data_IF_177185203126
#
_entry.id   IF_177185203126
#
_cell.length_a   1.000
_cell.length_b   1.000
_cell.length_c   1.000
_cell.angle_alpha   90.00
_cell.angle_beta   90.00
_cell.angle_gamma   90.00
#
_symmetry.space_group_name_H-M   'P 1'
#
loop_
_entity.id
_entity.type
_entity.pdbx_description
1 polymer ?
#
# COMPACT_ATOMS: atom_id res chain seq x y z
N UNK A 1 -11.43 -19.84 -5.89
CA UNK A 1 -9.89 -18.29 -4.74
C UNK A 1 -8.74 -19.10 -4.99
N UNK A 2 -7.86 -18.50 -5.40
CA UNK A 2 -6.60 -18.73 -5.21
C UNK A 2 -5.67 -19.16 -3.56
N UNK A 3 -5.13 -20.73 -3.81
CA UNK A 3 -4.75 -20.58 -2.38
C UNK A 3 -3.55 -18.91 -2.10
N UNK A 4 -2.90 -18.72 -3.48
CA UNK A 4 -1.96 -17.62 -3.02
C UNK A 4 -2.80 -15.88 -2.07
N UNK A 5 -3.86 -15.60 -2.24
CA UNK A 5 -4.96 -14.47 -1.93
C UNK A 5 -5.03 -14.95 -0.70
N UNK A 6 -5.47 -15.99 -0.36
CA UNK A 6 -6.17 -15.99 1.23
C UNK A 6 -4.15 -16.25 2.25
N UNK A 7 -3.37 -16.78 1.56
CA UNK A 7 -2.15 -17.02 2.18
C UNK A 7 -1.26 -15.52 2.40
N UNK A 8 -1.64 -14.57 1.24
CA UNK A 8 -1.15 -13.10 1.62
C UNK A 8 -1.94 -12.49 2.47
N UNK A 9 -3.15 -12.41 2.64
CA UNK A 9 -4.33 -11.84 3.49
C UNK A 9 -3.77 -12.67 4.64
N UNK A 10 -3.58 -14.01 5.44
CA UNK A 10 -3.24 -13.96 6.13
C UNK A 10 -1.81 -14.15 6.85
N UNK A 11 -0.79 -14.04 6.24
CA UNK A 11 0.61 -13.40 6.76
C UNK A 11 0.67 -12.09 6.80
N UNK A 12 -0.49 -11.30 6.20
CA UNK A 12 -0.30 -9.59 6.57
C UNK A 12 -0.81 -9.55 7.76
N UNK A 13 -1.99 -10.14 7.78
CA UNK A 13 -3.10 -9.96 9.20
C UNK A 13 -1.75 -10.77 10.20
N UNK A 14 -1.40 -11.94 10.15
CA UNK A 14 -0.38 -12.49 11.32
C UNK A 14 0.63 -11.10 11.82
N UNK A 15 1.18 -10.44 10.99
CA UNK A 15 2.27 -9.80 10.78
C UNK A 15 1.60 -8.26 11.82
N UNK A 16 0.38 -8.19 11.60
CA UNK A 16 0.06 -6.57 12.21
C UNK A 16 -0.16 -7.46 13.31
N UNK A 17 -0.30 -8.50 13.40
CA UNK A 17 -1.16 -9.13 14.58
C UNK A 17 0.76 -8.93 16.24
N UNK A 18 1.45 -9.36 15.08
CA UNK A 18 2.77 -9.41 16.00
C UNK A 18 3.02 -8.38 16.28
N UNK A 19 3.68 -7.29 15.26
CA UNK A 19 3.93 -5.96 14.93
C UNK A 19 2.65 -5.29 16.60
N UNK A 20 1.52 -5.53 16.37
CA UNK A 20 0.84 -4.66 17.30
C UNK A 20 0.99 -5.46 18.76
N UNK A 21 1.14 -6.58 19.21
CA UNK A 21 1.96 -7.44 20.38
C UNK A 21 3.28 -6.71 20.70
N UNK A 22 3.88 -6.53 19.87
CA UNK A 22 5.16 -6.23 19.94
C UNK A 22 5.46 -4.95 20.52
N UNK A 23 4.85 -3.98 19.95
CA UNK A 23 4.36 -3.04 20.13
C UNK A 23 3.93 -2.00 21.69
N UNK A 24 2.75 -2.96 21.76
CA UNK A 24 1.93 -3.32 23.12
C UNK A 24 2.53 -3.35 24.53
N UNK A 25 3.91 -4.56 24.06
CA UNK A 25 4.60 -4.87 24.91
C UNK A 25 5.19 -3.96 25.73
N UNK A 26 5.99 -3.35 24.45
CA UNK A 26 7.14 -2.29 24.96
C UNK A 26 6.33 -0.96 25.59
N UNK A 27 5.18 -0.75 25.07
CA UNK A 27 4.59 0.41 25.37
C UNK A 27 4.15 0.24 26.70
N UNK A 28 3.49 -1.19 27.46
CA UNK A 28 3.08 -1.34 28.69
C UNK A 28 4.44 -2.00 29.61
N UNK A 29 5.30 -1.97 29.68
CA UNK A 29 6.58 -1.25 30.78
C UNK A 29 6.70 0.18 30.92
N UNK A 30 5.99 0.88 30.42
CA UNK A 30 6.34 2.32 30.80
C UNK A 30 6.93 3.06 29.79
N UNK A 31 7.50 3.08 29.00
CA UNK A 31 8.82 2.94 27.91
C UNK A 31 8.35 4.18 27.12
N UNK A 32 8.87 5.12 27.01
CA UNK A 32 8.21 6.62 26.24
C UNK A 32 8.91 5.93 25.13
N UNK A 33 8.19 6.25 23.83
CA UNK A 33 8.56 6.14 22.35
C UNK A 33 9.61 7.12 21.77
N UNK A 34 10.03 7.31 21.37
CA UNK A 34 10.77 8.28 20.56
C UNK A 34 9.82 8.89 19.30
N UNK A 35 9.11 10.38 19.90
CA UNK A 35 8.28 10.96 18.64
C UNK A 35 8.62 11.03 17.16
N UNK A 36 10.20 11.00 16.72
CA UNK A 36 10.91 11.13 15.94
C UNK A 36 10.44 9.83 15.25
N UNK A 37 10.78 8.75 15.51
CA UNK A 37 10.96 7.61 15.30
C UNK A 37 10.07 6.40 16.01
N UNK A 38 8.65 6.44 16.09
CA UNK A 38 8.27 5.69 17.50
C UNK A 38 8.40 4.43 16.88
N UNK A 39 8.27 3.67 15.56
CA UNK A 39 8.23 2.47 14.91
C UNK A 39 9.54 1.74 15.18
N UNK A 40 11.01 2.62 15.12
CA UNK A 40 12.42 1.95 15.05
C UNK A 40 12.70 1.98 16.75
N UNK A 41 12.30 2.92 17.81
CA UNK A 41 12.12 2.70 18.98
C UNK A 41 11.49 1.61 19.61
N UNK A 42 10.30 0.66 19.28
CA UNK A 42 9.75 -0.02 19.75
C UNK A 42 10.94 -1.24 19.33
N UNK A 43 11.52 -1.55 18.52
CA UNK A 43 12.34 -2.76 17.97
C UNK A 43 13.83 -2.55 18.94
N UNK A 44 14.00 -1.28 18.90
CA UNK A 44 15.44 -0.95 19.75
C UNK A 44 14.82 -1.07 21.47
N UNK A 45 13.83 -1.14 22.26
CA UNK A 45 13.92 -0.87 23.74
C UNK A 45 13.37 -2.64 23.56
N UNK A 46 13.36 -3.68 22.62
CA UNK A 46 12.97 -4.77 22.99
C UNK A 46 13.83 -5.43 22.74
N UNK A 47 14.89 -5.08 21.76
CA UNK A 47 16.06 -5.71 22.12
C UNK A 47 17.74 -5.02 22.01
N UNK A 48 17.43 -3.89 22.06
CA UNK A 48 18.71 -2.92 21.84
C UNK A 48 19.06 -2.56 20.22
N UNK A 49 20.09 -2.39 20.09
CA UNK A 49 20.70 -1.63 19.08
C UNK A 49 21.02 -3.06 18.22
N UNK A 50 21.13 -4.42 17.91
CA UNK A 50 20.53 -4.74 17.01
C UNK A 50 18.77 -5.08 16.62
N UNK A 51 17.51 -4.82 17.30
CA UNK A 51 16.45 -4.38 16.86
C UNK A 51 16.40 -3.44 15.85
N UNK A 52 17.36 -2.12 16.83
CA UNK A 52 17.33 -0.91 15.38
C UNK A 52 18.04 -1.36 14.39
N UNK A 53 18.86 -2.01 14.40
CA UNK A 53 19.60 -2.64 12.56
C UNK A 53 18.41 -3.37 11.91
N UNK A 54 18.17 -4.47 12.74
CA UNK A 54 16.96 -5.49 12.16
C UNK A 54 15.84 -4.61 11.57
N UNK A 55 15.31 -3.58 12.55
CA UNK A 55 14.35 -2.90 11.94
C UNK A 55 15.02 -2.03 10.40
N UNK A 56 15.46 -1.60 10.67
CA UNK A 56 16.26 -0.61 9.20
C UNK A 56 16.66 -1.89 8.42
N UNK A 57 16.79 -3.33 8.38
CA UNK A 57 16.64 -4.19 7.29
C UNK A 57 15.24 -4.19 6.84
N UNK A 58 14.50 -4.58 7.60
CA UNK A 58 12.84 -5.42 7.26
C UNK A 58 12.56 -3.37 6.50
N UNK A 59 12.17 -2.02 7.06
CA UNK A 59 12.20 -1.79 5.66
C UNK A 59 12.66 -1.47 4.82
N UNK A 60 14.00 -1.61 4.74
CA UNK A 60 14.88 -1.39 3.76
C UNK A 60 14.19 -2.63 2.51
N UNK A 61 14.05 -3.74 3.37
CA UNK A 61 13.23 -4.95 1.77
C UNK A 61 11.93 -4.56 1.46
N UNK A 62 11.37 -4.21 2.57
CA UNK A 62 9.79 -3.71 2.57
C UNK A 62 9.90 -2.73 1.21
N UNK A 63 10.85 -1.31 0.93
CA UNK A 63 11.09 -0.46 0.47
C UNK A 63 11.11 -1.08 -0.96
N UNK A 64 12.20 -1.98 -1.29
CA UNK A 64 12.56 -2.04 -2.20
C UNK A 64 11.44 -3.08 -2.94
N UNK A 65 10.75 -4.53 -2.43
CA UNK A 65 9.66 -5.36 -2.62
C UNK A 65 8.29 -4.33 -3.06
N UNK A 66 7.96 -2.81 -2.47
CA UNK A 66 7.53 -2.10 -3.02
C UNK A 66 7.34 -1.57 -4.11
N UNK A 67 8.73 -0.82 -4.27
CA UNK A 67 8.88 -0.16 -5.27
C UNK A 67 8.80 -0.85 -6.53
N UNK A 68 9.19 -2.12 -6.25
CA UNK A 68 9.38 -2.85 -7.85
C UNK A 68 8.23 -3.53 -8.10
N UNK A 69 7.48 -3.52 -7.13
CA UNK A 69 5.35 -3.56 -7.41
C UNK A 69 4.61 -2.67 -7.92
N UNK A 70 4.98 -1.82 -7.35
CA UNK A 70 4.93 -0.55 -7.84
C UNK A 70 4.64 -0.18 -9.25
N UNK A 71 6.15 -0.56 -10.06
CA UNK A 71 6.69 0.06 -11.10
C UNK A 71 6.27 -1.05 -12.04
N UNK A 72 6.29 -2.30 -11.48
CA UNK A 72 5.63 -3.54 -12.52
C UNK A 72 4.21 -3.48 -12.69
N UNK A 73 3.34 -3.02 -11.88
CA UNK A 73 2.15 -2.58 -11.85
C UNK A 73 1.65 -1.70 -13.22
N UNK A 74 2.28 -0.53 -13.11
CA UNK A 74 2.32 0.68 -13.48
C UNK A 74 2.97 0.29 -15.29
N UNK A 75 3.99 -0.35 -15.16
CA UNK A 75 4.19 -0.69 -16.40
C UNK A 75 3.25 -1.81 -17.25
N UNK A 76 2.70 -2.66 -16.03
CA UNK A 76 1.48 -3.41 -17.15
C UNK A 76 0.30 -2.59 -17.53
N UNK A 77 0.36 -1.97 -17.05
CA UNK A 77 -1.07 -0.55 -17.79
C UNK A 77 -0.43 -0.04 -18.74
N UNK A 78 0.45 0.33 -19.22
CA UNK A 78 1.09 1.01 -20.20
C UNK A 78 1.14 -0.05 -21.24
N UNK A 79 1.74 -1.11 -20.62
CA UNK A 79 1.71 -2.36 -21.89
C UNK A 79 0.47 -2.60 -22.45
N UNK A 80 -0.60 -2.54 -22.12
CA UNK A 80 -1.58 -2.64 -22.67
C UNK A 80 -2.57 -1.47 -23.99
N UNK A 81 -1.43 -0.64 -24.16
CA UNK A 81 -1.97 0.55 -24.90
C UNK A 81 -0.92 0.36 -26.26
N UNK A 82 0.41 0.18 -25.91
CA UNK A 82 1.45 -0.64 -27.37
C UNK A 82 2.35 -1.14 -27.19
N UNK A 83 2.05 -1.93 -28.30
CA UNK A 83 3.30 -3.24 -28.44
C UNK A 83 5.09 -3.04 -28.19
N UNK A 84 5.23 -1.81 -28.64
CA UNK A 84 6.48 -1.32 -28.51
C UNK A 84 7.20 -1.74 -26.48
N UNK A 85 5.64 -1.62 -25.83
CA UNK A 85 6.37 -1.67 -24.16
C UNK A 85 6.33 -3.30 -24.09
N UNK A 86 6.07 -4.29 -25.10
CA UNK A 86 6.26 -5.23 -24.64
C UNK A 86 7.88 -5.76 -24.75
N UNK A 87 8.35 -5.41 -25.98
CA UNK A 87 9.70 -5.80 -26.46
C UNK A 87 10.82 -5.27 -25.04
N UNK A 88 10.51 -4.19 -24.77
CA UNK A 88 11.23 -3.70 -23.35
C UNK A 88 11.18 -3.24 -22.25
N UNK A 89 10.55 -3.95 -21.48
CA UNK A 89 9.93 -4.39 -20.40
C UNK A 89 10.52 -3.85 -19.25
N UNK A 90 11.75 -4.56 -19.03
CA UNK A 90 12.76 -4.46 -18.43
C UNK A 90 13.55 -3.01 -18.30
N UNK A 91 13.67 -2.68 -18.88
CA UNK A 91 14.64 -1.35 -19.43
C UNK A 91 13.60 -0.04 -18.96
N UNK A 92 12.15 -0.70 -19.58
CA UNK A 92 10.91 0.88 -18.70
C UNK A 92 10.68 0.72 -17.31
N UNK A 93 10.72 -0.74 -17.28
CA UNK A 93 10.97 -0.67 -15.62
C UNK A 93 11.87 0.40 -14.42
N UNK A 94 13.05 -0.17 -15.47
CA UNK A 94 14.21 0.61 -14.59
C UNK A 94 14.16 2.06 -14.54
N UNK A 95 14.11 2.43 -15.80
CA UNK A 95 13.84 3.59 -16.44
C UNK A 95 12.89 4.90 -15.88
N UNK A 96 11.83 3.69 -15.31
CA UNK A 96 10.61 4.64 -14.03
C UNK A 96 10.89 4.76 -12.70
N UNK A 97 11.94 3.67 -12.41
CA UNK A 97 12.39 3.87 -11.09
C UNK A 97 13.59 4.75 -11.10
N UNK A 98 14.34 4.93 -11.72
CA UNK A 98 15.62 5.82 -11.82
C UNK A 98 14.51 7.46 -12.29
N UNK A 99 14.16 7.66 -13.15
CA UNK A 99 13.25 8.62 -12.67
C UNK A 99 12.69 9.56 -12.14
N UNK A 100 11.96 8.16 -11.14
CA UNK A 100 11.09 8.69 -10.04
C UNK A 100 11.98 8.96 -8.66
N UNK A 101 13.17 8.23 -8.55
CA UNK A 101 13.77 8.21 -7.84
C UNK A 101 15.01 9.96 -7.88
N UNK A 102 14.94 10.04 -8.94
CA UNK A 102 15.81 11.58 -9.68
C UNK A 102 14.62 12.50 -8.96
N UNK A 103 13.40 12.68 -9.32
CA UNK A 103 12.08 13.47 -9.24
C UNK A 103 12.07 13.63 -7.54
N UNK A 104 12.28 12.14 -6.54
CA UNK A 104 12.35 12.39 -5.78
C UNK A 104 13.66 12.97 -4.74
N UNK A 105 14.21 12.82 -5.08
CA UNK A 105 16.12 13.70 -4.73
C UNK A 105 15.88 15.13 -4.79
N UNK A 106 15.14 15.94 -6.10
CA UNK A 106 15.06 16.84 -6.55
C UNK A 106 13.78 17.49 -5.34
N UNK A 107 13.01 17.52 -5.23
CA UNK A 107 12.09 17.51 -4.32
C UNK A 107 12.53 17.67 -2.44
N UNK A 108 12.93 17.40 -2.33
CA UNK A 108 13.56 16.93 -0.76
C UNK A 108 12.57 16.73 0.60
N UNK A 109 10.95 17.13 -0.30
CA UNK A 109 10.08 16.79 0.93
C UNK A 109 9.38 15.74 1.31
N UNK A 110 10.37 14.59 1.86
CA UNK A 110 9.28 13.33 1.79
C UNK A 110 8.30 12.88 2.36
N UNK A 111 8.05 14.07 2.93
CA UNK A 111 6.61 13.91 4.52
C UNK A 111 5.25 14.07 3.51
N UNK A 112 5.32 15.59 3.03
CA UNK A 112 4.95 15.66 1.94
C UNK A 112 3.92 15.22 1.05
N UNK A 113 5.24 14.75 0.34
CA UNK A 113 5.21 13.59 -0.95
C UNK A 113 4.17 12.03 -0.50
N UNK A 114 4.97 11.96 0.81
CA UNK A 114 3.77 10.64 1.30
C UNK A 114 2.35 11.05 1.50
N UNK A 115 2.15 11.79 2.24
CA UNK A 115 0.87 12.69 2.77
C UNK A 115 0.24 12.39 0.92
N UNK A 116 0.65 13.34 0.50
CA UNK A 116 0.19 13.73 -0.86
C UNK A 116 -0.21 12.44 -1.78
N UNK A 117 0.17 11.47 -1.64
CA UNK A 117 0.76 10.26 -2.31
C UNK A 117 -0.60 9.65 -1.99
N UNK A 118 -0.57 9.20 -0.73
CA UNK A 118 -1.53 8.56 0.71
C UNK A 118 -2.93 9.24 -0.15
N UNK A 119 -3.16 10.51 0.31
CA UNK A 119 -4.43 11.09 0.16
C UNK A 119 -5.06 10.92 -1.94
N UNK A 120 -4.01 10.60 -2.81
CA UNK A 120 -4.39 10.65 -4.02
C UNK A 120 -5.18 8.43 -3.78
N UNK A 121 -3.55 7.93 -3.20
CA UNK A 121 -4.17 6.58 -3.07
C UNK A 121 -5.56 6.28 -2.78
N UNK A 122 -6.26 6.64 -1.28
CA UNK A 122 -7.29 6.91 -0.89
C UNK A 122 -8.40 7.20 -1.62
N UNK A 123 -8.16 7.65 -2.45
CA UNK A 123 -9.16 8.06 -3.86
C UNK A 123 -9.28 7.31 -4.99
N UNK A 124 -8.19 7.09 -5.42
CA UNK A 124 -8.03 5.50 -6.48
C UNK A 124 -8.85 4.36 -6.05
N UNK A 125 -8.71 3.80 -4.59
CA UNK A 125 -9.01 2.64 -4.37
C UNK A 125 -10.38 2.41 -4.23
N UNK A 126 -11.43 3.51 -4.15
CA UNK A 126 -12.97 3.27 -4.18
C UNK A 126 -12.63 2.86 -5.44
N UNK A 127 -12.74 4.07 -6.44
CA UNK A 127 -13.42 4.19 -7.67
C UNK A 127 -12.66 2.94 -8.13
N UNK A 128 -11.38 2.44 -8.39
CA UNK A 128 -10.95 1.04 -8.98
C UNK A 128 -12.09 0.23 -8.49
N UNK A 129 -12.52 0.02 -7.04
CA UNK A 129 -12.58 -0.86 -6.24
C UNK A 129 -14.26 -1.08 -7.08
N UNK A 130 -14.62 -0.18 -7.47
CA UNK A 130 -16.25 -0.07 -7.56
C UNK A 130 -16.58 0.07 -8.82
N UNK A 131 -15.28 0.25 -10.20
CA UNK A 131 -15.70 -0.32 -11.37
C UNK A 131 -15.62 -1.72 -11.27
N UNK A 132 -14.46 -2.37 -10.71
CA UNK A 132 -14.42 -3.74 -10.60
C UNK A 132 -15.89 -4.63 -10.13
N UNK A 133 -16.35 -4.08 -9.51
CA UNK A 133 -17.66 -4.59 -8.79
C UNK A 133 -18.84 -4.41 -9.71
N UNK A 134 -18.65 -3.42 -10.32
CA UNK A 134 -20.02 -3.07 -11.77
C UNK A 134 -19.05 -4.05 -12.86
N UNK A 135 -17.85 -4.50 -13.32
CA UNK A 135 -17.23 -5.02 -14.27
C UNK A 135 -17.69 -6.59 -13.89
N UNK A 136 -17.34 -7.13 -12.02
CA UNK A 136 -17.51 -7.77 -12.31
C UNK A 136 -18.89 -9.47 -11.97
N UNK A 137 -20.16 -8.25 -12.84
CA UNK A 137 -21.42 -8.95 -13.02
C UNK A 137 -21.72 -8.25 -14.72
N UNK A 138 -20.53 -8.08 -15.30
CA UNK A 138 -20.74 -7.61 -16.62
C UNK A 138 -20.51 -9.15 -17.63
N UNK A 139 -21.22 -9.78 -17.69
CA UNK A 139 -21.74 -10.91 -18.57
C UNK A 139 -20.50 -11.24 -19.92
N UNK A 140 -20.26 -10.27 -20.55
CA UNK A 140 -19.54 -9.86 -21.80
C UNK A 140 -18.23 -9.91 -21.08
N UNK A 141 -17.68 -9.43 -19.89
CA UNK A 141 -16.12 -9.28 -19.55
C UNK A 141 -15.53 -10.80 -18.68
N UNK A 142 -16.87 -10.97 -17.58
CA UNK A 142 -16.13 -12.53 -16.79
C UNK A 142 -17.28 -13.66 -16.92
N UNK A 143 -17.88 -13.80 -18.56
CA UNK A 143 -17.95 -14.87 -19.55
C UNK A 143 -18.97 -15.85 -18.20
N UNK A 144 -18.36 -17.07 -17.74
CA UNK A 144 -18.99 -18.04 -16.52
C UNK A 144 -19.01 -17.82 -15.29
N UNK A 145 -18.17 -16.62 -14.82
CA UNK A 145 -18.03 -16.78 -13.68
C UNK A 145 -19.49 -15.55 -12.92
N UNK A 146 -19.69 -16.52 -12.05
CA UNK A 146 -21.39 -15.62 -11.06
C UNK A 146 -20.40 -15.26 -9.96
N UNK A 147 -20.23 -13.62 -9.82
CA UNK A 147 -20.16 -13.24 -8.01
C UNK A 147 -20.98 -13.67 -7.42
N UNK A 148 -20.56 -13.79 -6.51
CA UNK A 148 -21.21 -14.58 -5.10
C UNK A 148 -21.99 -13.10 -4.72
N UNK A 149 -23.07 -13.07 -4.46
CA UNK A 149 -23.61 -11.37 -3.74
C UNK A 149 -23.19 -10.86 -2.57
N UNK A 150 -22.90 -12.05 -1.84
CA UNK A 150 -21.71 -12.04 -0.33
C UNK A 150 -20.92 -11.08 -0.85
N UNK A 151 -19.71 -11.40 -1.95
CA UNK A 151 -18.98 -10.86 -1.76
C UNK A 151 -19.04 -8.84 -2.41
N UNK A 152 -20.57 -9.23 -2.99
CA UNK A 152 -20.76 -7.97 -3.25
C UNK A 152 -21.10 -6.83 -2.51
N UNK A 153 -22.28 -7.43 -1.88
CA UNK A 153 -22.33 -6.43 -0.61
C UNK A 153 -21.06 -6.13 0.36
N UNK A 154 -20.45 -7.26 1.01
CA UNK A 154 -19.28 -6.59 1.40
C UNK A 154 -18.55 -5.49 0.61
N UNK A 155 -17.86 -6.08 -0.19
CA UNK A 155 -17.70 -4.79 -1.27
C UNK A 155 -18.15 -3.43 -1.31
N UNK A 156 -19.12 -3.40 -1.65
CA UNK A 156 -19.71 -2.52 -1.08
C UNK A 156 -19.45 -1.82 -0.42
N UNK A 157 -19.68 -2.33 1.07
CA UNK A 157 -19.68 -1.81 2.29
C UNK A 157 -18.50 -0.94 2.28
N UNK A 158 -17.03 -2.27 1.75
CA UNK A 158 -15.64 -1.15 1.83
C UNK A 158 -15.56 -0.09 0.98
N UNK A 159 -16.24 0.14 -0.45
CA UNK A 159 -16.82 0.94 -0.80
C UNK A 159 -17.08 2.25 -0.48
N UNK A 160 -18.22 2.15 0.00
CA UNK A 160 -18.85 3.65 1.00
C UNK A 160 -17.73 3.56 2.40
N UNK A 161 -17.14 3.09 2.86
CA UNK A 161 -15.88 2.91 3.78
C UNK A 161 -15.07 3.73 3.74
N UNK A 162 -14.36 3.35 2.30
CA UNK A 162 -13.27 4.40 1.46
C UNK A 162 -13.63 5.89 0.88
N UNK A 163 -15.28 6.20 0.11
CA UNK A 163 -15.47 6.93 0.27
C UNK A 163 -15.77 8.05 1.04
N UNK A 164 -15.92 7.48 2.87
CA UNK A 164 -16.26 8.35 3.86
C UNK A 164 -14.76 9.07 4.50
N UNK A 165 -13.68 8.08 3.80
CA UNK A 165 -12.92 8.04 4.93
C UNK A 165 -11.67 9.16 3.70
N UNK A 166 -11.86 8.99 2.62
CA UNK A 166 -11.22 10.03 1.64
C UNK A 166 -11.70 11.26 1.39
N UNK A 167 -13.47 11.48 1.87
CA UNK A 167 -13.76 12.96 2.35
C UNK A 167 -13.25 13.37 3.57
N UNK A 168 -13.03 12.49 4.22
CA UNK A 168 -12.53 13.18 5.86
C UNK A 168 -10.86 13.76 5.48
N UNK A 169 -10.13 12.86 4.88
CA UNK A 169 -8.80 13.28 4.41
C UNK A 169 -9.14 14.70 3.71
N UNK A 170 -9.73 14.80 2.66
CA UNK A 170 -10.39 16.02 1.77
C UNK A 170 -10.71 17.40 2.90
N UNK A 171 -11.44 17.13 3.40
CA UNK A 171 -11.82 18.36 4.56
C UNK A 171 -10.80 18.52 5.22
N UNK A 172 -9.48 17.52 5.79
CA UNK A 172 -8.74 17.91 6.46
C UNK A 172 -7.28 18.66 6.09
N UNK A 173 -6.98 18.46 5.20
CA UNK A 173 -6.03 18.34 3.96
C UNK A 173 -6.54 20.07 3.27
N UNK A 174 -7.78 20.60 3.15
CA UNK A 174 -8.15 22.13 2.69
C UNK A 174 -8.38 22.68 4.37
N UNK A 175 -8.83 22.46 5.17
CA UNK A 175 -9.54 22.95 6.97
C UNK A 175 -7.68 23.21 7.55
N UNK A 176 -7.17 22.86 7.00
CA UNK A 176 -5.12 23.17 7.44
C UNK A 176 -5.26 22.25 8.84
N UNK A 177 -6.07 21.66 9.34
CA UNK A 177 -6.05 20.82 10.77
C UNK A 177 -5.46 19.51 10.40
#
# INVERSE_FOLDING_TARGET
VNKGALSAIGLASLMRLLLFIAALGVVSTGVKLDPSNPAASVFKLASGELGYKIFGVVIWAAGISSVVGSAYTSVSFIKSFHPVILKFNREIIITFISISCIIFILIGKPVSILLTVGAINGFILPIALGIMLVAAYRSKIVSNYKQPLLLTITGLAVVITMVWMSYGTIVQMITGK
#
